data_IF_786276575541
#
_entry.id   IF_786276575541
#
_cell.length_a   1.000
_cell.length_b   1.000
_cell.length_c   1.000
_cell.angle_alpha   90.00
_cell.angle_beta   90.00
_cell.angle_gamma   90.00
#
_symmetry.space_group_name_H-M   'P 1'
#
loop_
_entity.id
_entity.type
_entity.pdbx_description
1 polymer ?
#
# COMPACT_ATOMS: atom_id res chain seq x y z
N UNK A 1 -18.68 1.61 5.90
CA UNK A 1 -17.68 0.10 6.13
C UNK A 1 -16.78 0.70 7.05
N UNK A 2 -16.41 0.73 8.33
CA UNK A 2 -15.50 0.68 8.59
C UNK A 2 -14.12 0.36 8.96
N UNK A 3 -13.09 0.51 8.36
CA UNK A 3 -11.34 -0.34 8.43
C UNK A 3 -11.35 -0.56 9.25
N UNK A 4 -10.97 -1.95 9.38
CA UNK A 4 -11.29 -2.39 11.35
C UNK A 4 -9.36 -2.58 11.42
N UNK A 5 -8.67 -2.18 10.05
CA UNK A 5 -7.12 -2.58 10.11
C UNK A 5 -6.21 -0.83 11.21
N UNK A 6 -4.98 -0.93 11.31
CA UNK A 6 -4.22 -0.54 12.04
C UNK A 6 -4.55 1.28 11.62
N UNK A 7 -4.60 1.88 12.65
CA UNK A 7 -4.61 3.28 12.54
C UNK A 7 -3.57 4.20 11.69
N UNK A 8 -2.03 3.31 11.36
CA UNK A 8 -0.95 4.25 10.73
C UNK A 8 -0.22 2.81 9.86
N UNK A 9 0.11 3.16 8.63
CA UNK A 9 0.79 2.19 7.95
C UNK A 9 1.94 2.38 7.57
N UNK A 10 2.81 1.60 7.55
CA UNK A 10 4.51 1.96 7.11
C UNK A 10 4.64 1.04 6.03
N UNK A 11 5.52 1.34 4.57
CA UNK A 11 6.24 0.43 4.07
C UNK A 11 7.00 -0.25 4.82
N UNK A 12 7.42 -1.73 4.48
CA UNK A 12 8.21 -2.46 5.72
C UNK A 12 9.70 -2.17 5.21
N UNK A 13 10.58 -1.57 5.92
CA UNK A 13 11.71 -0.94 5.89
C UNK A 13 12.38 -2.11 4.84
N UNK A 14 13.33 -1.50 3.91
CA UNK A 14 13.76 -2.51 2.98
C UNK A 14 13.42 -3.49 1.81
N UNK A 15 12.32 -3.50 1.94
CA UNK A 15 10.82 -4.08 0.79
C UNK A 15 11.46 -3.07 -0.65
N UNK A 16 12.16 -3.34 -1.09
CA UNK A 16 12.16 -2.61 -2.63
C UNK A 16 10.95 -2.37 -3.39
N UNK A 17 10.10 -1.27 -3.74
CA UNK A 17 9.35 -1.33 -5.20
C UNK A 17 9.67 -1.52 -5.97
N UNK A 18 9.15 -2.05 -6.94
CA UNK A 18 9.43 -2.54 -8.28
C UNK A 18 8.63 -2.42 -9.39
N UNK A 19 8.87 -1.26 -10.31
CA UNK A 19 7.49 -1.52 -11.49
C UNK A 19 7.86 -2.69 -12.36
N UNK A 20 6.75 -3.30 -12.53
CA UNK A 20 6.74 -4.69 -13.25
C UNK A 20 6.50 -4.25 -14.51
N UNK A 21 5.25 -3.72 -14.63
CA UNK A 21 4.72 -3.33 -15.98
C UNK A 21 4.14 -1.62 -15.82
N UNK A 22 3.59 -1.49 -16.89
CA UNK A 22 2.69 0.29 -16.88
C UNK A 22 1.91 -0.12 -15.50
N UNK A 23 1.03 -1.14 -15.60
CA UNK A 23 0.13 -1.12 -14.15
C UNK A 23 0.50 -2.15 -13.27
N UNK A 24 1.70 -2.73 -12.71
CA UNK A 24 1.83 -3.24 -12.16
C UNK A 24 3.15 -2.93 -11.36
N UNK A 25 3.12 -2.92 -9.78
CA UNK A 25 4.06 -2.60 -8.98
C UNK A 25 4.03 -4.22 -8.16
N UNK A 26 5.46 -4.48 -7.81
CA UNK A 26 6.06 -5.77 -7.04
C UNK A 26 6.66 -4.59 -5.57
N UNK A 27 5.91 -5.34 -4.37
CA UNK A 27 6.67 -4.89 -3.44
C UNK A 27 7.35 -5.85 -3.21
N UNK A 28 8.55 -5.73 -2.29
CA UNK A 28 10.00 -6.90 -1.81
C UNK A 28 10.34 -8.21 -3.06
N UNK A 29 11.36 -8.36 -2.38
CA UNK A 29 12.55 -9.08 -3.53
C UNK A 29 13.14 -10.18 -2.51
N UNK A 30 13.19 -11.45 -2.91
CA UNK A 30 13.26 -12.56 -1.74
C UNK A 30 12.47 -13.35 -1.05
N UNK A 31 13.29 -14.31 0.24
CA UNK A 31 12.22 -15.00 0.58
C UNK A 31 11.77 -14.54 1.74
N UNK A 32 11.25 -12.99 1.73
CA UNK A 32 10.56 -12.86 2.93
C UNK A 32 9.11 -12.43 2.16
N UNK A 33 9.06 -12.76 0.68
CA UNK A 33 7.77 -12.58 0.03
C UNK A 33 7.47 -11.66 -1.06
N UNK A 34 7.03 -11.75 -1.61
CA UNK A 34 6.89 -10.68 -2.87
C UNK A 34 5.36 -10.33 -2.75
N UNK A 35 5.18 -8.62 -2.73
CA UNK A 35 3.05 -9.02 -3.66
C UNK A 35 3.41 -8.21 -4.47
N UNK A 36 2.83 -8.71 -5.93
CA UNK A 36 2.90 -7.98 -7.21
C UNK A 36 1.20 -7.46 -6.81
N UNK A 37 1.07 -5.80 -7.15
CA UNK A 37 -0.33 -5.24 -7.07
C UNK A 37 -0.15 -4.61 -8.79
N UNK A 38 -1.45 -5.50 -9.22
CA UNK A 38 -1.92 -4.82 -10.35
C UNK A 38 -3.17 -4.31 -10.45
N UNK A 39 -3.55 -3.31 -11.81
CA UNK A 39 -4.38 -2.84 -11.66
C UNK A 39 -4.84 -1.59 -10.64
N UNK A 40 -6.19 -0.78 -11.07
CA UNK A 40 -5.95 0.40 -10.00
C UNK A 40 -6.10 1.52 -10.84
N UNK A 41 -4.81 1.20 -11.80
CA UNK A 41 -4.74 2.52 -12.77
C UNK A 41 -3.44 3.29 -12.35
N UNK A 42 -3.34 4.60 -13.13
CA UNK A 42 -2.01 5.03 -12.78
C UNK A 42 -2.17 5.95 -11.40
N UNK A 43 -3.76 6.60 -10.81
CA UNK A 43 -3.21 6.94 -9.65
C UNK A 43 -3.13 6.36 -8.28
N UNK A 44 -3.53 4.69 -8.29
CA UNK A 44 -3.35 3.92 -7.64
C UNK A 44 -1.77 3.88 -7.12
N UNK A 45 -0.98 3.70 -8.28
CA UNK A 45 0.86 3.42 -8.55
C UNK A 45 1.11 4.73 -8.29
N UNK A 46 0.84 6.22 -8.43
CA UNK A 46 1.15 6.93 -7.81
C UNK A 46 1.00 7.37 -6.33
N UNK A 47 -0.12 7.43 -6.01
CA UNK A 47 -0.31 6.98 -4.42
C UNK A 47 0.89 5.73 -3.64
N UNK A 48 1.06 4.86 -4.09
CA UNK A 48 1.66 3.81 -3.55
C UNK A 48 3.17 4.57 -3.51
N UNK A 49 3.96 4.48 -5.09
CA UNK A 49 5.15 5.47 -5.04
C UNK A 49 5.48 6.79 -4.27
N UNK A 50 4.48 6.96 -4.27
CA UNK A 50 4.33 8.08 -2.79
C UNK A 50 4.56 7.72 -1.52
N UNK A 51 4.15 6.82 -0.85
CA UNK A 51 4.12 6.25 0.22
C UNK A 51 5.55 6.08 0.81
N UNK A 52 5.82 6.89 1.58
CA UNK A 52 6.75 7.24 2.44
C UNK A 52 6.21 7.36 4.04
N UNK A 53 7.29 5.97 4.76
CA UNK A 53 7.10 6.36 5.96
C UNK A 53 6.26 5.95 6.31
N UNK A 54 5.33 6.28 7.87
CA UNK A 54 4.22 6.29 8.73
C UNK A 54 2.83 6.66 8.79
N UNK A 55 2.09 6.34 7.43
CA UNK A 55 1.21 7.34 7.26
C UNK A 55 -0.40 7.06 7.78
N UNK A 56 -1.10 7.45 8.35
CA UNK A 56 -2.64 7.76 9.28
C UNK A 56 -3.40 6.83 7.57
N UNK A 57 -3.91 5.69 8.17
CA UNK A 57 -4.73 5.19 7.16
C UNK A 57 -5.65 5.64 6.29
N UNK A 58 -6.28 6.79 7.19
CA UNK A 58 -7.72 7.90 6.31
C UNK A 58 -6.97 8.47 5.47
N UNK A 59 -5.84 9.02 5.58
CA UNK A 59 -5.37 10.41 4.86
C UNK A 59 -5.10 9.56 4.13
N UNK A 60 -4.18 8.21 3.50
CA UNK A 60 -4.14 7.44 2.45
C UNK A 60 -5.11 7.33 1.47
N UNK A 61 -6.22 7.11 2.03
CA UNK A 61 -7.56 6.82 1.54
C UNK A 61 -7.79 7.95 1.06
N UNK A 62 -8.15 9.04 1.77
CA UNK A 62 -9.02 10.01 1.06
C UNK A 62 -7.51 10.59 0.01
N UNK A 63 -6.92 10.72 0.61
CA UNK A 63 -5.44 11.20 -0.96
C UNK A 63 -6.03 10.06 -2.57
N UNK A 64 -6.28 8.60 -1.81
CA UNK A 64 -6.94 8.05 -3.39
C UNK A 64 -8.05 8.05 -3.79
N UNK A 65 -8.81 8.62 -3.02
CA UNK A 65 -10.46 9.03 -3.55
C UNK A 65 -9.97 10.17 -3.94
N UNK A 66 -9.75 11.51 -3.41
CA UNK A 66 -9.16 12.69 -4.46
C UNK A 66 -8.81 12.07 -5.43
N UNK A 67 -7.66 11.37 -6.11
CA UNK A 67 -6.93 11.27 -6.78
C UNK A 67 -8.17 9.80 -8.10
N UNK A 68 -9.16 9.96 -7.72
CA UNK A 68 -10.14 9.31 -7.94
C UNK A 68 -10.48 7.30 -8.28
N UNK A 69 -9.36 6.97 -7.48
CA UNK A 69 -9.61 5.85 -6.91
C UNK A 69 -11.21 5.31 -5.86
N UNK A 70 -11.45 4.03 -6.44
CA UNK A 70 -12.10 3.66 -5.45
C UNK A 70 -12.25 3.49 -3.93
N UNK A 71 -12.79 3.66 -2.91
CA UNK A 71 -12.19 3.44 -1.85
C UNK A 71 -12.43 1.65 -1.63
N UNK A 72 -13.01 1.13 -1.90
CA UNK A 72 -13.16 -0.28 -1.74
C UNK A 72 -11.78 -1.09 -2.19
N UNK A 73 -10.99 -0.38 -3.28
CA UNK A 73 -10.57 -0.70 -4.02
C UNK A 73 -9.16 -0.48 -3.18
N UNK A 74 -9.17 0.82 -2.53
CA UNK A 74 -7.92 1.04 -1.92
C UNK A 74 -7.79 -0.05 -0.43
N UNK A 75 -9.05 -0.08 0.10
CA UNK A 75 -9.06 -1.14 1.28
C UNK A 75 -8.35 -2.41 0.66
N UNK A 76 -9.14 -2.96 -0.39
CA UNK A 76 -8.76 -4.38 -0.84
C UNK A 76 -6.93 -4.28 -0.95
N UNK A 77 -6.37 -3.09 -1.91
CA UNK A 77 -4.87 -3.30 -2.18
C UNK A 77 -4.01 -3.25 -0.52
N UNK A 78 -4.41 -2.13 0.37
CA UNK A 78 -4.06 -2.11 1.62
C UNK A 78 -4.33 -3.56 2.59
N UNK A 79 -5.16 -4.30 2.47
CA UNK A 79 -5.46 -5.58 3.49
C UNK A 79 -4.51 -6.47 2.66
N UNK A 80 -4.44 -6.28 1.25
CA UNK A 80 -3.71 -7.37 0.27
C UNK A 80 -1.87 -7.30 0.65
N UNK A 81 -1.30 -5.94 0.28
CA UNK A 81 -0.50 -5.13 1.34
C UNK A 81 0.07 -5.45 2.24
N UNK A 82 -0.87 -5.42 3.78
CA UNK A 82 -0.73 -6.29 4.65
C UNK A 82 -0.13 -7.57 5.07
N UNK A 83 -1.38 -8.32 4.62
CA UNK A 83 -1.66 -9.42 4.48
C UNK A 83 -0.50 -10.12 4.38
N UNK A 84 0.36 -9.85 2.83
CA UNK A 84 1.71 -10.46 2.68
C UNK A 84 2.95 -9.73 3.34
N UNK A 85 2.63 -8.47 4.01
CA UNK A 85 3.96 -8.49 4.87
C UNK A 85 4.44 -7.51 4.42
N UNK A 86 4.12 -6.65 3.21
CA UNK A 86 4.51 -5.31 2.37
C UNK A 86 4.26 -4.12 3.15
N UNK A 87 3.14 -4.01 4.09
CA UNK A 87 3.11 -3.14 5.04
C UNK A 87 3.20 -3.78 6.11
N UNK A 88 3.73 -2.69 7.01
CA UNK A 88 3.14 -3.08 8.79
C UNK A 88 3.08 -1.79 8.88
N UNK A 89 2.43 -2.06 10.41
CA UNK A 89 1.72 -1.07 11.69
C UNK A 89 3.16 -0.25 11.92
N UNK A 90 2.36 1.27 11.59
CA UNK A 90 3.47 2.52 12.24
C UNK A 90 4.22 2.37 13.54
N UNK A 91 3.12 2.10 14.55
CA UNK A 91 3.20 2.19 15.70
C UNK A 91 4.16 0.75 16.36
N UNK A 92 4.88 -0.14 16.00
CA UNK A 92 5.25 -0.85 16.36
C UNK A 92 6.87 -0.69 16.23
N UNK A 93 7.66 -0.01 16.42
CA UNK A 93 8.81 -0.16 16.31
C UNK A 93 9.17 1.45 17.11
N UNK A 94 9.46 0.92 18.12
CA UNK A 94 9.70 1.67 19.48
C UNK A 94 11.59 0.54 19.84
#
# INVERSE_FOLDING_TARGET
>A
MTYAGPRSLRPRPHHPVLRRSADALQFGVGPGGSVEVSGGGPALRRLLLRWHGGQPVHEVVEHAIADGVEEPLVHSVLAQLRAAGALVDAADQD
#
